data_IF_008669222610
#
_entry.id   IF_008669222610
#
_cell.length_a   1.000
_cell.length_b   1.000
_cell.length_c   1.000
_cell.angle_alpha   90.00
_cell.angle_beta   90.00
_cell.angle_gamma   90.00
#
_symmetry.space_group_name_H-M   'P 1'
#
loop_
_entity.id
_entity.type
_entity.pdbx_description
1 polymer ?
#
# COMPACT_ATOMS: atom_id res chain seq x y z
N UNK A 1 -11.06 -17.65 -12.49
CA UNK A 1 -12.02 -18.53 -11.64
C UNK A 1 -12.40 -18.34 -10.13
N UNK A 2 -13.53 -17.85 -10.24
CA UNK A 2 -13.93 -17.87 -8.53
C UNK A 2 -14.18 -19.22 -7.74
N UNK A 3 -13.30 -19.48 -6.79
CA UNK A 3 -12.95 -20.15 -6.00
C UNK A 3 -13.64 -20.28 -4.40
N UNK A 4 -15.01 -19.99 -4.42
CA UNK A 4 -15.81 -20.03 -3.03
C UNK A 4 -15.57 -20.74 -1.88
N UNK A 5 -14.73 -21.99 -2.37
CA UNK A 5 -14.40 -22.66 -1.40
C UNK A 5 -13.10 -22.64 -0.70
N UNK A 6 -11.91 -21.53 -1.65
CA UNK A 6 -10.54 -21.62 -1.38
C UNK A 6 -10.30 -21.19 -0.04
N UNK A 7 -10.12 -21.66 1.07
CA UNK A 7 -9.64 -20.71 2.96
C UNK A 7 -8.25 -20.88 3.07
N UNK A 8 -7.40 -21.55 2.31
CA UNK A 8 -6.13 -21.19 2.84
C UNK A 8 -5.09 -22.05 1.50
N UNK A 9 -4.31 -20.96 1.33
CA UNK A 9 -3.03 -21.53 0.39
C UNK A 9 -1.40 -21.56 1.19
N UNK A 10 -0.68 -23.08 1.12
CA UNK A 10 0.04 -23.29 2.35
C UNK A 10 1.62 -23.34 1.32
N UNK A 11 2.57 -22.05 1.46
CA UNK A 11 3.73 -22.73 0.65
C UNK A 11 4.75 -22.11 1.69
N UNK A 12 4.83 -22.82 2.71
CA UNK A 12 5.86 -21.81 3.71
C UNK A 12 7.70 -21.98 3.36
N UNK A 13 8.20 -22.64 2.44
CA UNK A 13 9.43 -22.54 2.16
C UNK A 13 9.29 -21.10 0.98
N UNK A 14 8.51 -21.23 0.74
CA UNK A 14 8.51 -20.13 -0.84
C UNK A 14 9.30 -18.93 -0.61
N UNK A 15 10.31 -18.71 -1.21
CA UNK A 15 11.11 -17.56 -1.00
C UNK A 15 11.32 -16.30 -2.25
N UNK A 16 11.02 -16.54 -3.14
CA UNK A 16 10.82 -15.80 -4.29
C UNK A 16 9.63 -16.52 -5.39
N UNK A 17 9.50 -15.37 -5.84
CA UNK A 17 7.91 -15.76 -7.17
C UNK A 17 8.27 -14.87 -8.53
N UNK A 18 9.22 -15.32 -9.34
CA UNK A 18 9.86 -15.36 -10.13
C UNK A 18 11.43 -15.68 -10.02
N UNK A 19 11.60 -16.36 -10.81
CA UNK A 19 13.72 -17.04 -10.26
C UNK A 19 14.99 -15.97 -10.76
N UNK A 20 14.83 -15.69 -12.26
CA UNK A 20 15.67 -14.21 -12.76
C UNK A 20 14.90 -13.40 -12.90
N UNK A 21 16.19 -12.40 -13.83
CA UNK A 21 15.81 -11.05 -14.00
C UNK A 21 14.96 -11.31 -15.94
N UNK A 22 14.74 -12.34 -16.23
CA UNK A 22 14.28 -12.84 -17.89
C UNK A 22 12.79 -13.79 -17.31
N UNK A 23 12.11 -14.03 -16.58
CA UNK A 23 11.15 -14.65 -15.96
C UNK A 23 10.08 -13.59 -14.89
N UNK A 24 8.83 -13.79 -15.50
CA UNK A 24 8.14 -12.67 -15.27
C UNK A 24 7.34 -13.80 -13.89
N UNK A 25 7.12 -12.77 -13.02
CA UNK A 25 6.52 -13.43 -11.62
C UNK A 25 5.67 -12.72 -10.62
N UNK A 26 4.30 -13.07 -10.77
CA UNK A 26 3.54 -12.58 -10.23
C UNK A 26 2.47 -13.50 -8.79
N UNK A 27 2.13 -12.34 -7.86
CA UNK A 27 1.34 -13.24 -6.59
C UNK A 27 0.09 -12.40 -6.58
N UNK A 28 -0.58 -12.66 -7.88
CA UNK A 28 -2.66 -12.54 -8.15
C UNK A 28 -3.01 -13.60 -7.72
N UNK A 29 -4.00 -13.03 -6.22
CA UNK A 29 -5.10 -13.38 -5.32
C UNK A 29 -6.30 -12.48 -5.63
N UNK A 30 -7.28 -13.06 -6.73
CA UNK A 30 -8.30 -12.52 -7.37
C UNK A 30 -9.50 -13.05 -7.08
N UNK A 31 -10.59 -12.27 -6.46
CA UNK A 31 -11.81 -13.01 -6.17
C UNK A 31 -12.02 -14.74 -5.53
N UNK A 32 -11.62 -14.67 -3.90
CA UNK A 32 -11.43 -15.71 -3.43
C UNK A 32 -11.75 -15.25 -1.98
N UNK A 33 -13.15 -14.72 -2.01
CA UNK A 33 -13.44 -13.82 -0.45
C UNK A 33 -13.52 -15.11 0.56
N UNK A 34 -13.39 -16.35 0.58
CA UNK A 34 -13.08 -16.87 1.55
C UNK A 34 -11.68 -17.30 2.01
N UNK A 35 -10.89 -16.95 0.91
CA UNK A 35 -9.37 -16.76 1.47
C UNK A 35 -8.82 -16.30 2.54
N UNK A 36 -8.42 -16.69 3.94
CA UNK A 36 -8.77 -15.89 5.07
C UNK A 36 -6.99 -16.37 5.81
N UNK A 37 -6.07 -17.45 4.75
CA UNK A 37 -4.60 -17.72 4.86
C UNK A 37 -3.67 -17.89 3.95
N UNK A 38 -2.50 -17.66 4.15
CA UNK A 38 -2.10 -17.26 2.48
C UNK A 38 -0.29 -17.89 3.44
N UNK A 39 -0.57 -19.23 4.14
CA UNK A 39 0.82 -19.31 4.50
C UNK A 39 2.18 -19.20 3.80
N UNK A 40 2.67 -18.09 3.35
CA UNK A 40 3.99 -17.80 2.70
C UNK A 40 5.18 -17.07 3.25
N UNK A 41 5.48 -17.69 4.77
CA UNK A 41 6.24 -16.86 5.50
C UNK A 41 7.45 -16.42 5.39
N UNK A 42 8.40 -17.42 3.98
CA UNK A 42 9.15 -17.20 3.93
C UNK A 42 9.32 -16.32 2.48
N UNK A 43 8.56 -15.70 2.23
CA UNK A 43 8.12 -14.98 0.48
C UNK A 43 9.03 -13.16 0.82
N UNK A 44 10.14 -13.33 0.42
CA UNK A 44 10.34 -12.05 0.28
C UNK A 44 10.78 -11.33 -0.96
N UNK A 45 10.99 -12.06 -2.15
CA UNK A 45 10.88 -11.08 -3.50
C UNK A 45 9.66 -11.82 -4.22
N UNK A 46 8.74 -10.55 -4.85
CA UNK A 46 7.92 -10.96 -6.23
C UNK A 46 8.58 -10.32 -6.99
N UNK A 47 8.83 -10.93 -8.37
CA UNK A 47 9.68 -9.94 -9.21
C UNK A 47 8.89 -8.96 -10.13
N UNK A 48 7.75 -9.05 -9.96
CA UNK A 48 6.30 -8.48 -11.29
C UNK A 48 5.85 -8.04 -10.14
N UNK A 49 4.28 -8.87 -10.07
CA UNK A 49 3.27 -8.11 -9.43
C UNK A 49 2.68 -8.48 -8.37
N UNK A 50 2.40 -8.19 -7.06
CA UNK A 50 1.53 -8.60 -6.11
C UNK A 50 -0.10 -8.28 -6.15
N UNK A 51 -1.01 -8.38 -6.46
CA UNK A 51 -2.32 -8.31 -6.66
C UNK A 51 -3.42 -8.82 -5.44
N UNK A 52 -3.81 -8.06 -4.63
CA UNK A 52 -4.70 -8.83 -3.51
C UNK A 52 -5.78 -8.20 -4.06
N UNK A 53 -7.15 -9.08 -4.30
CA UNK A 53 -8.41 -8.50 -4.53
C UNK A 53 -9.59 -9.50 -4.33
N UNK A 54 -10.40 -8.84 -3.49
CA UNK A 54 -12.10 -9.70 -2.95
C UNK A 54 -11.31 -10.83 -2.25
N UNK A 55 -10.55 -10.50 -1.46
CA UNK A 55 -10.02 -11.73 -0.67
C UNK A 55 -10.56 -11.35 0.88
N UNK A 56 -10.91 -12.54 1.53
CA UNK A 56 -11.33 -12.47 3.11
C UNK A 56 -10.22 -12.95 4.08
N UNK A 57 -8.97 -12.08 3.61
CA UNK A 57 -7.50 -12.02 4.39
C UNK A 57 -8.25 -10.63 5.71
N UNK A 58 -7.88 -10.92 7.20
CA UNK A 58 -7.80 -9.71 7.80
C UNK A 58 -6.97 -9.16 7.97
N UNK A 59 -5.67 -10.22 7.43
CA UNK A 59 -4.04 -9.56 7.83
C UNK A 59 -3.11 -10.34 6.84
N UNK A 60 -2.13 -9.64 6.42
CA UNK A 60 -1.17 -10.42 5.68
C UNK A 60 -0.26 -10.20 5.93
N UNK A 61 -0.32 -11.44 7.41
CA UNK A 61 1.12 -11.27 8.30
C UNK A 61 2.09 -12.43 8.23
N UNK A 62 1.41 -13.19 6.88
CA UNK A 62 2.55 -14.25 6.46
C UNK A 62 3.20 -13.79 4.94
N UNK A 63 2.69 -12.27 4.93
CA UNK A 63 4.27 -11.71 4.24
C UNK A 63 5.13 -10.76 4.56
N UNK A 64 5.15 -11.23 5.83
CA UNK A 64 6.35 -10.04 6.98
C UNK A 64 7.50 -10.47 6.41
N UNK A 65 8.04 -10.90 5.69
CA UNK A 65 9.65 -11.45 4.93
C UNK A 65 9.78 -10.62 3.92
N UNK A 66 8.42 -10.08 2.99
CA UNK A 66 8.64 -9.02 1.76
C UNK A 66 9.47 -8.10 1.82
N UNK A 67 10.21 -7.57 1.25
CA UNK A 67 11.30 -7.28 1.09
C UNK A 67 10.79 -6.22 -0.40
N UNK A 68 10.85 -6.80 -1.37
CA UNK A 68 10.51 -5.92 -2.69
C UNK A 68 9.53 -6.74 -3.32
N UNK A 69 8.67 -6.00 -4.17
CA UNK A 69 7.86 -6.23 -5.07
C UNK A 69 8.43 -5.73 -6.35
N UNK A 70 8.72 -6.28 -7.77
CA UNK A 70 9.18 -5.49 -8.51
C UNK A 70 8.53 -5.05 -9.68
N UNK A 71 7.07 -4.68 -10.09
CA UNK A 71 6.35 -3.82 -10.14
C UNK A 71 5.66 -3.53 -9.68
N UNK A 72 3.96 -3.30 -9.35
CA UNK A 72 2.90 -2.94 -9.27
C UNK A 72 2.64 -3.64 -7.95
N UNK A 73 2.07 -3.23 -6.61
CA UNK A 73 1.75 -3.55 -5.44
C UNK A 73 0.35 -2.90 -5.16
N UNK A 74 -0.95 -3.99 -5.35
CA UNK A 74 -1.88 -3.73 -5.54
C UNK A 74 -2.66 -4.10 -4.08
N UNK A 75 -3.78 -3.43 -3.30
CA UNK A 75 -4.29 -4.48 -2.60
C UNK A 75 -5.70 -3.23 -2.79
N UNK A 76 -6.87 -3.90 -3.26
CA UNK A 76 -8.15 -3.46 -3.34
C UNK A 76 -9.27 -4.36 -2.61
N UNK A 77 -10.14 -4.06 -3.07
CA UNK A 77 -11.69 -4.72 -2.42
C UNK A 77 -11.48 -5.47 -1.36
N UNK A 78 -10.63 -5.08 -0.55
CA UNK A 78 -10.74 -6.63 0.53
C UNK A 78 -11.22 -6.21 1.98
N UNK A 79 -12.39 -6.45 1.76
CA UNK A 79 -13.71 -5.84 3.02
C UNK A 79 -13.33 -6.35 4.28
N UNK A 80 -12.54 -7.43 4.77
CA UNK A 80 -12.11 -7.83 5.90
C UNK A 80 -10.69 -6.90 6.20
N UNK A 81 -9.70 -6.56 5.29
CA UNK A 81 -8.24 -6.62 5.89
C UNK A 81 -8.46 -4.93 7.01
N UNK A 82 -7.52 -5.49 7.87
CA UNK A 82 -7.44 -4.60 8.78
C UNK A 82 -6.58 -3.50 9.08
N UNK A 83 -5.40 -4.61 8.92
CA UNK A 83 -4.00 -3.60 9.03
C UNK A 83 -2.70 -4.72 7.84
N UNK A 84 -1.80 -3.63 7.36
CA UNK A 84 -0.40 -3.78 7.01
C UNK A 84 0.25 -4.09 8.31
N UNK A 85 0.23 -4.23 9.21
CA UNK A 85 1.04 -3.79 10.43
C UNK A 85 2.33 -4.53 9.99
N UNK A 86 2.17 -6.19 9.31
CA UNK A 86 3.12 -6.78 9.74
C UNK A 86 4.26 -6.58 8.15
N UNK A 87 4.08 -5.69 7.06
CA UNK A 87 5.21 -5.34 6.09
C UNK A 87 5.92 -4.65 6.64
N UNK A 88 6.96 -4.88 7.49
CA UNK A 88 8.01 -4.18 8.25
C UNK A 88 9.18 -3.95 7.43
N UNK A 89 9.32 -5.21 6.90
CA UNK A 89 10.44 -5.53 5.88
C UNK A 89 10.61 -4.75 4.27
N UNK A 90 9.17 -4.57 4.00
CA UNK A 90 9.14 -3.97 2.59
C UNK A 90 9.57 -2.30 2.77
N UNK A 91 10.41 -2.73 1.56
CA UNK A 91 11.58 -1.39 1.30
C UNK A 91 11.23 -0.87 -0.09
N UNK A 92 10.55 -1.73 -1.07
CA UNK A 92 10.71 -1.30 -2.35
C UNK A 92 9.64 -1.86 -3.26
N UNK A 93 8.82 -0.62 -4.04
CA UNK A 93 7.74 -0.71 -5.15
C UNK A 93 7.95 -0.38 -6.52
N UNK A 94 8.28 -1.13 -7.32
CA UNK A 94 9.33 -1.10 -8.45
C UNK A 94 8.65 -0.17 -9.54
N UNK A 95 6.85 -0.46 -9.37
CA UNK A 95 6.58 0.93 -10.03
C UNK A 95 5.09 0.86 -9.02
N UNK A 96 3.40 0.97 -9.25
CA UNK A 96 2.78 1.85 -8.27
C UNK A 96 2.71 0.68 -7.08
N UNK A 97 2.37 1.41 -6.35
CA UNK A 97 1.51 1.10 -5.04
C UNK A 97 -0.21 1.34 -4.84
N UNK A 98 -0.96 1.04 -4.95
CA UNK A 98 -2.42 1.41 -4.94
C UNK A 98 -2.87 0.59 -3.98
N UNK A 99 -3.30 1.29 -3.11
CA UNK A 99 -4.14 0.80 -1.64
C UNK A 99 -5.55 1.36 -2.06
N UNK A 100 -6.84 0.82 -2.51
CA UNK A 100 -7.66 1.40 -2.17
C UNK A 100 -8.94 0.24 -2.46
N UNK A 101 -10.55 0.76 -1.80
CA UNK A 101 -11.13 0.00 -1.28
C UNK A 101 -11.32 -1.09 0.13
N UNK A 102 -10.72 -0.96 0.60
CA UNK A 102 -10.64 -1.45 1.56
C UNK A 102 -11.00 -1.17 2.76
N UNK A 103 -12.59 -1.15 2.97
CA UNK A 103 -13.62 -0.35 4.16
C UNK A 103 -12.95 -0.73 5.59
N UNK A 104 -12.58 -2.10 5.90
CA UNK A 104 -12.04 -2.56 7.61
C UNK A 104 -10.50 -1.89 7.63
N UNK A 105 -9.77 -1.58 6.85
CA UNK A 105 -8.19 -1.18 7.46
C UNK A 105 -8.24 -0.13 7.99
N UNK A 106 -7.52 -0.07 9.10
CA UNK A 106 -7.25 0.69 10.26
C UNK A 106 -6.03 1.43 10.10
N UNK A 107 -5.00 1.33 10.03
CA UNK A 107 -3.90 2.18 9.22
C UNK A 107 -2.75 1.02 8.20
N UNK A 108 -1.47 1.80 8.08
CA UNK A 108 -0.88 1.22 7.39
C UNK A 108 0.65 1.14 7.23
N UNK A 109 1.29 1.27 8.97
CA UNK A 109 1.93 1.25 9.65
C UNK A 109 3.26 0.44 9.47
N UNK A 110 2.58 -0.79 8.86
CA UNK A 110 3.54 -1.48 8.39
C UNK A 110 4.43 -1.02 6.95
N UNK A 111 4.21 -0.07 6.52
CA UNK A 111 4.94 0.69 5.92
C UNK A 111 5.85 1.53 5.79
N UNK A 112 6.39 1.31 7.33
CA UNK A 112 7.35 2.50 8.18
C UNK A 112 8.36 1.99 7.70
N UNK A 113 8.79 0.66 7.26
CA UNK A 113 10.60 0.95 6.36
C UNK A 113 10.39 1.07 4.84
N UNK A 114 9.67 1.21 4.49
CA UNK A 114 8.74 1.62 3.02
C UNK A 114 10.06 3.09 2.70
N UNK A 115 10.63 2.37 1.47
CA UNK A 115 11.33 4.00 0.87
C UNK A 115 10.98 4.70 -0.25
N UNK A 116 10.97 3.57 -1.25
CA UNK A 116 10.96 4.10 -2.60
C UNK A 116 9.49 3.52 -3.37
N UNK A 117 8.75 4.48 -4.38
CA UNK A 117 7.82 4.07 -4.83
C UNK A 117 8.74 4.39 -6.27
N UNK A 118 8.42 3.48 -7.24
CA UNK A 118 9.04 3.83 -8.65
C UNK A 118 7.94 4.64 -9.60
N UNK A 119 6.63 3.87 -9.05
CA UNK A 119 5.69 4.52 -9.82
C UNK A 119 4.81 5.62 -9.00
N UNK A 120 3.18 5.58 -8.96
CA UNK A 120 2.54 6.05 -8.23
C UNK A 120 1.99 5.66 -6.60
N UNK A 121 2.16 6.47 -5.86
CA UNK A 121 1.56 6.02 -4.36
C UNK A 121 -0.04 6.38 -4.41
N UNK A 122 -1.03 6.08 -4.43
CA UNK A 122 -2.42 5.86 -4.27
C UNK A 122 -2.78 5.06 -2.99
N UNK A 123 -3.60 6.29 -2.09
CA UNK A 123 -4.71 5.40 -1.10
C UNK A 123 -5.85 6.06 -0.96
N UNK A 124 -7.07 5.11 -1.33
CA UNK A 124 -7.93 6.01 -1.76
C UNK A 124 -9.56 5.50 -1.11
N UNK A 125 -10.53 5.64 -1.08
CA UNK A 125 -11.69 4.71 -0.48
C UNK A 125 -11.32 3.69 0.56
N UNK A 126 -10.88 4.34 2.08
CA UNK A 126 -10.45 3.36 3.05
C UNK A 126 -11.27 3.97 3.70
N UNK A 127 -12.74 3.61 4.32
CA UNK A 127 -13.57 4.37 4.78
C UNK A 127 -12.90 4.45 6.41
N UNK A 128 -12.18 3.48 7.09
CA UNK A 128 -12.10 3.49 8.40
C UNK A 128 -10.47 3.18 8.59
N UNK A 129 -9.98 3.69 7.75
CA UNK A 129 -8.12 4.38 7.85
C UNK A 129 -8.03 5.60 8.59
N UNK A 130 -7.26 5.36 9.58
CA UNK A 130 -7.19 6.87 10.77
C UNK A 130 -5.97 7.42 10.60
N UNK A 131 -4.72 6.69 9.76
CA UNK A 131 -3.86 7.88 9.28
C UNK A 131 -2.86 7.21 8.27
N UNK A 132 -2.56 7.87 7.69
CA UNK A 132 -0.89 7.57 6.95
C UNK A 132 0.11 7.94 7.26
N UNK A 133 0.79 6.94 7.80
CA UNK A 133 2.47 7.03 8.12
C UNK A 133 3.11 6.09 7.59
N UNK A 134 4.17 6.42 6.64
CA UNK A 134 5.35 5.93 6.11
C UNK A 134 6.59 6.91 6.16
N UNK A 135 7.26 7.23 7.26
CA UNK A 135 8.13 8.04 7.55
C UNK A 135 9.19 7.86 6.90
N UNK A 136 9.77 6.66 6.45
CA UNK A 136 11.04 6.44 5.70
C UNK A 136 10.97 6.55 4.46
N UNK A 137 9.38 7.47 3.58
CA UNK A 137 9.24 6.94 1.76
C UNK A 137 9.83 8.53 1.59
N UNK A 138 10.73 8.12 0.77
CA UNK A 138 11.87 9.22 0.71
C UNK A 138 11.49 10.21 -0.59
N UNK A 139 10.80 9.11 -1.75
CA UNK A 139 10.65 9.22 -3.10
C UNK A 139 9.40 8.67 -3.66
N UNK A 140 9.07 9.64 -4.69
CA UNK A 140 8.07 8.68 -5.77
C UNK A 140 8.41 9.16 -6.94
N UNK A 141 8.52 8.60 -7.50
CA UNK A 141 9.28 8.21 -9.03
C UNK A 141 8.27 8.57 -10.65
N UNK A 142 6.83 8.98 -10.29
CA UNK A 142 5.65 8.62 -11.15
C UNK A 142 5.42 10.55 -11.45
N UNK A 143 5.23 10.72 -12.43
CA UNK A 143 4.54 12.11 -12.88
C UNK A 143 2.93 12.64 -12.50
N UNK A 144 2.86 11.02 -12.16
CA UNK A 144 1.40 11.30 -11.12
C UNK A 144 1.31 11.45 -10.06
N UNK A 145 2.60 11.21 -9.37
CA UNK A 145 3.08 11.81 -7.94
C UNK A 145 2.27 10.68 -6.60
N UNK A 146 1.56 11.22 -5.96
CA UNK A 146 0.59 11.03 -5.17
C UNK A 146 -0.37 11.41 -5.10
N UNK A 147 -1.21 9.83 -4.37
CA UNK A 147 -3.09 10.70 -4.21
C UNK A 147 -3.17 9.87 -2.52
N UNK A 148 -3.72 10.62 -2.08
CA UNK A 148 -4.32 10.18 -0.82
C UNK A 148 -6.58 10.75 -0.63
N UNK A 149 -7.08 10.06 -0.99
CA UNK A 149 -8.42 10.80 -1.18
C UNK A 149 -9.69 9.87 -0.41
N UNK A 150 -10.37 10.32 -0.18
CA UNK A 150 -11.75 9.85 0.32
C UNK A 150 -11.97 8.76 1.47
N UNK A 151 -10.50 9.09 2.00
CA UNK A 151 -10.45 8.41 3.69
C UNK A 151 -11.13 9.13 4.66
N UNK A 152 -12.22 9.66 5.42
CA UNK A 152 -13.01 10.45 5.85
C UNK A 152 -12.06 10.68 7.25
N UNK A 153 -11.97 9.68 7.98
CA UNK A 153 -11.58 9.10 8.62
C UNK A 153 -9.79 9.36 9.14
N UNK A 154 -9.01 9.46 7.75
CA UNK A 154 -7.46 10.14 8.03
C UNK A 154 -7.19 11.37 9.11
N UNK A 155 -7.10 11.45 10.24
CA UNK A 155 -6.16 12.79 10.87
C UNK A 155 -4.99 13.06 10.65
N UNK A 156 -4.08 12.19 10.00
CA UNK A 156 -2.30 12.53 9.93
C UNK A 156 -1.91 12.09 8.88
N UNK A 157 -1.22 12.39 7.85
CA UNK A 157 -0.66 12.23 6.73
C UNK A 157 0.85 12.69 7.27
N UNK A 158 1.48 11.39 7.42
CA UNK A 158 3.22 11.61 8.01
C UNK A 158 4.33 10.81 6.70
N UNK A 159 4.72 11.46 6.14
CA UNK A 159 6.19 11.32 5.13
C UNK A 159 7.41 12.20 5.10
N UNK A 160 7.67 11.80 6.72
CA UNK A 160 8.47 13.27 6.46
C UNK A 160 9.98 12.50 6.10
N UNK A 161 10.51 11.98 5.95
CA UNK A 161 11.57 11.40 4.95
C UNK A 161 11.49 12.20 3.26
N UNK A 162 10.32 12.28 3.18
CA UNK A 162 9.33 12.70 1.74
C UNK A 162 10.45 13.84 1.36
N UNK A 163 11.69 13.73 0.26
CA UNK A 163 12.63 14.35 -0.73
C UNK A 163 11.47 15.07 -1.45
N UNK A 164 11.59 13.99 -2.78
CA UNK A 164 11.17 14.90 -3.99
C UNK A 164 10.01 14.11 -4.07
N UNK A 165 9.01 14.00 -5.51
CA UNK A 165 7.93 13.65 -5.82
C UNK A 165 8.13 14.35 -7.59
N UNK A 166 8.05 14.03 -8.07
CA UNK A 166 8.14 14.08 -10.26
C UNK A 166 6.63 14.52 -10.69
N UNK A 167 5.48 14.28 -9.30
CA UNK A 167 4.41 14.22 -9.94
C UNK A 167 3.97 15.27 -8.63
N UNK A 168 2.07 15.72 -8.80
CA UNK A 168 1.69 15.97 -8.17
C UNK A 168 1.27 15.57 -6.77
N UNK A 169 1.09 16.03 -5.51
CA UNK A 169 0.68 15.41 -4.71
C UNK A 169 -0.63 16.28 -4.35
N UNK A 170 -1.41 15.26 -4.28
CA UNK A 170 -3.23 15.14 -4.15
C UNK A 170 -3.77 15.29 -3.08
N UNK A 171 -4.05 15.80 -1.50
CA UNK A 171 -4.88 14.98 -0.32
C UNK A 171 -6.16 15.77 -0.49
N UNK A 172 -7.09 15.36 -0.98
CA UNK A 172 -8.62 15.01 -1.26
C UNK A 172 -9.75 14.73 -0.53
N UNK A 173 -10.38 15.17 0.05
CA UNK A 173 -12.02 14.68 0.44
C UNK A 173 -11.09 13.69 1.97
N UNK A 174 -10.48 13.78 3.03
CA UNK A 174 -10.12 13.16 4.01
C UNK A 174 -10.65 14.43 5.18
N UNK A 175 -11.77 13.95 5.36
CA UNK A 175 -12.26 14.75 6.30
C UNK A 175 -12.11 15.12 7.82
N UNK A 176 -11.36 14.41 8.67
CA UNK A 176 -10.76 14.37 9.71
C UNK A 176 -9.18 14.79 9.38
N UNK A 177 -8.38 14.99 8.24
CA UNK A 177 -7.38 15.26 8.44
C UNK A 177 -6.59 16.86 9.06
N UNK A 178 -6.01 16.81 9.67
CA UNK A 178 -5.81 17.94 10.89
C UNK A 178 -4.27 17.68 10.73
N UNK A 179 -3.31 16.62 10.50
CA UNK A 179 -1.70 17.12 10.63
C UNK A 179 -1.51 16.96 8.92
N UNK A 180 -0.78 17.23 8.36
CA UNK A 180 0.19 17.19 7.56
C UNK A 180 1.70 17.43 7.48
N UNK A 181 2.18 15.98 7.45
CA UNK A 181 3.96 16.54 8.04
C UNK A 181 4.83 15.65 6.68
N UNK A 182 4.87 16.67 5.59
CA UNK A 182 6.22 16.30 4.60
C UNK A 182 7.23 17.29 4.92
N UNK A 183 7.99 17.48 5.91
CA UNK A 183 8.83 18.73 6.43
C UNK A 183 10.50 18.65 5.22
N UNK A 184 10.67 17.21 5.02
CA UNK A 184 11.66 17.01 3.84
C UNK A 184 12.08 17.63 2.74
N UNK A 185 10.37 17.73 2.24
CA UNK A 185 10.53 17.71 0.84
C UNK A 185 10.89 19.12 -0.07
N UNK A 186 11.99 19.48 -0.65
CA UNK A 186 12.54 20.19 -1.13
C UNK A 186 12.08 20.88 -3.17
N UNK A 187 11.48 19.23 -3.43
CA UNK A 187 11.24 19.55 -4.96
C UNK A 187 9.82 18.59 -4.97
N UNK A 188 8.36 19.57 -5.24
CA UNK A 188 7.83 18.80 -5.86
C UNK A 188 6.74 20.00 -7.51
N UNK A 189 6.13 19.28 -8.11
CA UNK A 189 5.26 19.78 -9.33
C UNK A 189 4.12 20.87 -8.54
N UNK A 190 3.11 20.28 -8.33
CA UNK A 190 2.03 21.04 -7.29
C UNK A 190 1.41 19.97 -6.28
N UNK A 191 1.16 20.92 -5.57
CA UNK A 191 0.28 20.34 -4.06
C UNK A 191 -1.15 20.77 -4.37
N UNK A 192 -1.84 19.84 -4.09
CA UNK A 192 -3.59 20.02 -4.09
C UNK A 192 -4.00 19.46 -2.79
N UNK A 193 -4.36 20.54 -2.07
CA UNK A 193 -4.93 20.14 -0.89
C UNK A 193 -6.83 20.42 -0.93
N UNK A 194 -7.68 19.43 -1.01
CA UNK A 194 -8.88 20.27 -1.28
C UNK A 194 -9.95 19.51 -0.57
N UNK A 195 -11.24 19.56 -0.17
CA UNK A 195 -12.22 19.23 0.38
C UNK A 195 -11.76 18.70 1.98
N UNK A 196 -10.86 19.19 2.58
CA UNK A 196 -10.46 18.50 4.14
C UNK A 196 -11.37 19.30 4.60
N UNK A 197 -12.34 18.82 5.31
CA UNK A 197 -12.66 19.46 6.12
C UNK A 197 -12.00 20.68 7.37
N UNK A 198 -11.59 19.37 8.27
CA UNK A 198 -10.88 19.80 9.64
C UNK A 198 -9.76 20.11 9.31
N UNK A 199 -9.16 20.67 8.06
CA UNK A 199 -7.74 21.37 8.25
C UNK A 199 -7.93 23.32 8.19
N UNK A 200 -7.86 23.02 9.42
CA UNK A 200 -7.55 24.47 9.39
C UNK A 200 -6.28 25.04 9.48
N UNK A 201 -5.96 26.12 8.85
CA UNK A 201 -4.49 26.74 8.24
C UNK A 201 -4.33 27.52 10.05
#
# INVERSE_FOLDING_TARGET
QNHELLSSIQMPNLEFIGFDFLQEGDLILQNNPNLVDIGMEQLQVIQNNLHIDTSGLVDISNLSMLTHVGDNFVLSNNSALQTLSSLTSLERVGQDMLIFDNPSLLNVDGLSGYQFVGGTLEIQNNEQLLSVNVPSLSYIGSTNGMTVSNNPLVQAIVMSSLYTTYGDIRLESNDALSVININSIEELHNLYIVNNIQLTG
#
